data_IF_710205051748
#
_entry.id   IF_710205051748
#
_cell.length_a   1.000
_cell.length_b   1.000
_cell.length_c   1.000
_cell.angle_alpha   90.00
_cell.angle_beta   90.00
_cell.angle_gamma   90.00
#
_symmetry.space_group_name_H-M   'P 1'
#
loop_
_entity.id
_entity.type
_entity.pdbx_description
1 polymer ?
#
# COMPACT_ATOMS: atom_id res chain seq x y z
N UNK A 1 -10.27 -13.98 -3.74
CA UNK A 1 -10.33 -14.26 -1.99
C UNK A 1 -10.70 -12.90 -0.89
N UNK A 2 -12.06 -13.21 -0.46
CA UNK A 2 -12.64 -12.03 0.19
C UNK A 2 -11.84 -11.62 1.54
N UNK A 3 -12.28 -10.49 1.90
CA UNK A 3 -11.22 -10.14 2.94
C UNK A 3 -11.60 -11.15 4.27
N UNK A 4 -13.32 -11.58 4.58
CA UNK A 4 -13.33 -12.53 5.53
C UNK A 4 -12.70 -13.74 5.52
N UNK A 5 -12.58 -14.14 4.44
CA UNK A 5 -11.72 -15.56 4.24
C UNK A 5 -10.36 -15.51 4.25
N UNK A 6 -9.43 -14.00 4.01
CA UNK A 6 -7.88 -14.09 4.54
C UNK A 6 -7.64 -13.80 5.84
N UNK A 7 -8.95 -12.99 6.57
CA UNK A 7 -9.17 -12.85 8.05
C UNK A 7 -8.60 -14.98 8.89
N UNK A 8 -10.04 -15.11 8.43
CA UNK A 8 -10.18 -16.79 8.70
C UNK A 8 -8.95 -17.73 8.54
N UNK A 9 -8.07 -17.34 7.30
CA UNK A 9 -6.71 -18.50 7.37
C UNK A 9 -5.87 -17.72 8.00
N UNK A 10 -5.75 -16.37 8.34
CA UNK A 10 -4.87 -15.53 9.39
C UNK A 10 -4.97 -16.10 10.77
N UNK A 11 -6.17 -16.62 11.10
CA UNK A 11 -6.53 -16.84 12.56
C UNK A 11 -6.30 -18.30 12.67
N UNK A 12 -6.24 -19.03 11.53
CA UNK A 12 -6.00 -20.71 11.12
C UNK A 12 -4.04 -20.81 11.32
N UNK A 13 -3.00 -19.66 11.42
CA UNK A 13 -2.06 -19.79 11.70
C UNK A 13 -0.94 -19.56 10.69
N UNK A 14 -1.43 -19.53 9.24
CA UNK A 14 -1.57 -19.05 7.89
C UNK A 14 -0.38 -17.98 7.41
N UNK A 15 0.67 -18.34 6.90
CA UNK A 15 1.66 -17.23 6.85
C UNK A 15 1.18 -16.04 5.70
N UNK A 16 0.75 -14.83 6.30
CA UNK A 16 0.15 -13.73 5.34
C UNK A 16 1.29 -13.76 3.74
N UNK A 17 2.47 -14.09 3.81
CA UNK A 17 3.56 -13.80 2.39
C UNK A 17 3.07 -15.21 1.74
N UNK A 18 2.37 -16.45 2.20
CA UNK A 18 1.79 -17.68 1.46
C UNK A 18 0.89 -17.30 0.67
N UNK A 19 -0.17 -16.94 1.11
CA UNK A 19 -1.54 -16.11 0.61
C UNK A 19 -1.26 -14.85 -0.78
N UNK A 20 -2.28 -15.36 -1.64
CA UNK A 20 -2.35 -15.19 -2.78
C UNK A 20 -3.36 -13.73 -2.72
N UNK A 21 -2.84 -12.67 -2.35
CA UNK A 21 -3.19 -11.16 -1.94
C UNK A 21 -2.81 -10.34 -3.07
N UNK A 22 -4.18 -9.65 -3.39
CA UNK A 22 -3.97 -8.54 -3.78
C UNK A 22 -3.58 -7.02 -3.26
N UNK A 23 -2.03 -6.43 -3.20
CA UNK A 23 -2.27 -5.41 -2.75
C UNK A 23 -2.04 -4.04 -3.15
N UNK A 24 -2.13 -3.11 -2.11
CA UNK A 24 -2.04 -1.84 -2.75
C UNK A 24 -1.65 -1.16 -1.36
N UNK A 25 -0.66 -0.09 -2.11
CA UNK A 25 0.13 0.73 -1.18
C UNK A 25 -1.02 2.16 -0.44
N UNK A 26 -0.72 2.47 0.18
CA UNK A 26 -1.74 3.92 0.63
C UNK A 26 -0.59 4.84 1.38
N UNK A 27 -0.61 5.91 1.54
CA UNK A 27 0.44 6.79 1.55
C UNK A 27 0.36 8.58 1.74
N UNK A 28 0.15 9.03 2.40
CA UNK A 28 -0.33 10.34 2.50
C UNK A 28 0.98 11.31 3.35
N UNK A 29 1.07 12.52 2.53
CA UNK A 29 1.95 13.50 2.83
C UNK A 29 1.16 14.68 3.56
N UNK A 30 1.69 15.23 4.77
CA UNK A 30 0.97 16.30 5.61
C UNK A 30 1.65 17.59 4.82
N UNK A 31 2.66 17.76 4.21
CA UNK A 31 3.06 18.99 3.88
C UNK A 31 3.89 19.33 2.15
N UNK A 32 3.04 20.17 1.22
CA UNK A 32 4.06 20.20 0.15
C UNK A 32 5.43 20.62 0.01
N UNK A 33 6.30 20.28 1.64
CA UNK A 33 7.38 20.64 1.24
C UNK A 33 8.58 19.87 0.28
N UNK A 34 9.40 20.42 -0.28
CA UNK A 34 10.36 19.44 -1.49
C UNK A 34 11.21 18.72 -0.89
N UNK A 35 11.45 18.65 0.21
CA UNK A 35 12.60 18.02 0.78
C UNK A 35 12.02 16.70 1.72
N UNK A 36 10.67 16.50 1.97
CA UNK A 36 9.76 15.50 2.01
C UNK A 36 9.82 14.85 1.14
N UNK A 37 9.43 15.26 -0.35
CA UNK A 37 8.91 14.39 -1.71
C UNK A 37 10.22 13.66 -2.26
N UNK A 38 11.28 13.76 -1.56
CA UNK A 38 12.25 12.60 -1.75
C UNK A 38 12.23 11.52 -0.89
N UNK A 39 12.52 11.83 0.34
CA UNK A 39 11.67 10.12 1.45
C UNK A 39 10.80 9.74 1.29
N UNK A 40 9.39 10.31 0.29
CA UNK A 40 8.24 9.74 0.09
C UNK A 40 8.12 8.45 -0.96
N UNK A 41 9.00 9.75 -1.96
CA UNK A 41 8.96 8.64 -3.43
C UNK A 41 10.50 7.31 -2.70
N UNK A 42 11.04 7.31 -1.59
CA UNK A 42 12.21 6.17 -1.59
C UNK A 42 11.07 5.55 -0.50
N UNK A 43 10.13 5.83 -0.26
CA UNK A 43 8.89 5.13 0.76
C UNK A 43 8.26 4.22 -0.40
N UNK A 44 7.70 5.10 -1.42
CA UNK A 44 6.88 4.02 -2.17
C UNK A 44 7.71 3.29 -2.81
N UNK A 45 9.01 3.27 -3.50
CA UNK A 45 10.05 2.43 -4.07
C UNK A 45 10.14 1.19 -3.35
N UNK A 46 10.38 1.85 -1.42
CA UNK A 46 10.81 0.49 -0.68
C UNK A 46 9.45 -0.18 -0.82
N UNK A 47 8.54 -0.06 -0.66
CA UNK A 47 7.16 -0.58 -0.11
C UNK A 47 6.88 -1.39 -1.68
N UNK A 48 7.02 -0.63 -3.14
CA UNK A 48 6.33 -1.56 -3.85
C UNK A 48 7.57 -2.66 -4.39
N UNK A 49 8.71 -2.41 -4.32
CA UNK A 49 9.48 -3.66 -4.16
C UNK A 49 9.48 -4.88 -3.03
N UNK A 50 9.35 -4.38 -1.91
CA UNK A 50 8.83 -5.30 -0.94
C UNK A 50 7.46 -6.14 -1.22
N UNK A 51 6.65 -5.20 -2.00
CA UNK A 51 5.15 -5.97 -2.58
C UNK A 51 5.22 -7.03 -3.74
N UNK A 52 6.67 -6.49 -4.85
CA UNK A 52 6.62 -6.99 -5.92
C UNK A 52 7.72 -8.36 -5.30
N UNK A 53 8.62 -8.02 -4.43
CA UNK A 53 9.48 -9.74 -4.07
C UNK A 53 8.63 -10.97 -3.48
N UNK A 54 7.61 -10.60 -3.36
CA UNK A 54 6.78 -11.61 -2.96
C UNK A 54 5.93 -12.00 -4.35
N UNK A 55 6.24 -13.44 -5.01
CA UNK A 55 5.57 -13.66 -5.82
C UNK A 55 3.53 -14.31 -5.61
N UNK A 56 3.31 -14.52 -4.56
CA UNK A 56 2.12 -14.81 -4.02
C UNK A 56 1.41 -13.40 -3.99
N UNK A 57 2.19 -11.99 -4.21
CA UNK A 57 1.30 -10.88 -3.83
C UNK A 57 1.26 -10.31 -5.75
N UNK A 58 0.22 -9.89 -5.82
CA UNK A 58 -0.22 -9.06 -6.97
C UNK A 58 -0.78 -6.98 -6.49
N UNK A 59 0.93 -6.88 -6.91
CA UNK A 59 0.35 -5.26 -6.55
C UNK A 59 -0.66 -4.09 -8.04
N UNK A 60 -2.38 -4.19 -6.90
CA UNK A 60 -3.00 -3.52 -8.03
C UNK A 60 -2.03 -2.00 -7.82
N UNK A 61 -1.88 -1.49 -7.30
CA UNK A 61 -2.04 0.37 -7.68
C UNK A 61 -1.58 0.71 -6.01
N UNK A 62 -1.19 2.36 -6.14
CA UNK A 62 -0.96 3.21 -5.59
C UNK A 62 -2.18 4.24 -4.66
N UNK A 63 -2.73 3.99 -3.83
CA UNK A 63 -3.54 5.23 -3.29
C UNK A 63 -2.90 6.32 -2.54
N UNK A 64 -3.10 7.69 -3.00
CA UNK A 64 -2.91 8.95 -2.25
C UNK A 64 -3.73 9.37 -1.77
N UNK A 65 -3.75 10.12 -0.45
CA UNK A 65 -4.56 11.89 -0.36
C UNK A 65 -3.42 12.82 -0.49
N UNK A 66 -4.77 13.80 -1.30
CA UNK A 66 -3.51 15.16 -1.41
C UNK A 66 -3.54 16.21 -0.23
N UNK A 67 -2.78 16.67 0.06
CA UNK A 67 -2.40 17.58 0.94
C UNK A 67 -3.04 18.52 1.11
N UNK A 68 -5.02 18.19 0.98
CA UNK A 68 -5.64 19.32 1.86
C UNK A 68 -6.15 18.37 3.27
N UNK A 69 -5.21 19.88 4.12
CA UNK A 69 -5.48 19.59 5.36
C UNK A 69 -6.93 18.53 5.90
N UNK A 70 -7.99 18.51 5.11
CA UNK A 70 -9.05 18.05 5.42
C UNK A 70 -9.49 16.45 4.87
N UNK A 71 -8.31 15.77 4.66
CA UNK A 71 -8.77 14.61 4.16
C UNK A 71 -9.73 14.36 3.16
N UNK A 72 -10.59 14.95 2.33
CA UNK A 72 -11.56 14.96 1.37
C UNK A 72 -11.14 14.89 -0.23
N UNK A 73 -9.65 14.67 -0.64
CA UNK A 73 -9.28 14.48 -1.88
C UNK A 73 -8.60 13.03 -1.91
N UNK A 74 -9.31 12.05 -2.18
CA UNK A 74 -8.48 11.05 -2.93
C UNK A 74 -8.06 11.06 -4.25
N UNK A 75 -6.83 10.55 -4.45
CA UNK A 75 -6.36 10.66 -6.11
C UNK A 75 -5.91 9.00 -6.09
N UNK A 76 -6.60 8.19 -7.21
CA UNK A 76 -5.92 7.10 -7.81
C UNK A 76 -4.73 7.49 -8.68
N UNK A 77 -3.52 7.41 -8.33
CA UNK A 77 -2.31 7.29 -9.14
C UNK A 77 -2.43 6.20 -9.83
N UNK A 78 -2.88 6.09 -11.19
CA UNK A 78 -2.59 5.06 -12.19
C UNK A 78 -1.44 5.01 -12.69
#
# INVERSE_FOLDING_TARGET
>A
MTVHETIKRINCGENIRDMKLRVVDYARVSTACAAQRSSFNNQLDTYRDMIMSNPNWSYVGTYSDGAAIIGLNQKTLI
#
